data_IF_357412354040
#
_entry.id   IF_357412354040
#
_cell.length_a   1.000
_cell.length_b   1.000
_cell.length_c   1.000
_cell.angle_alpha   90.00
_cell.angle_beta   90.00
_cell.angle_gamma   90.00
#
_symmetry.space_group_name_H-M   'P 1'
#
loop_
_entity.id
_entity.type
_entity.pdbx_description
1 polymer ?
#
# COMPACT_ATOMS: atom_id res chain seq x y z
N UNK A 1 37.04 74.98 -17.60
CA UNK A 1 36.42 75.46 -19.14
C UNK A 1 36.38 74.04 -19.76
N UNK A 2 35.15 73.92 -19.89
CA UNK A 2 35.03 72.82 -21.50
C UNK A 2 35.04 71.20 -21.01
N UNK A 3 34.18 70.60 -20.69
CA UNK A 3 33.07 70.18 -21.29
C UNK A 3 33.30 69.22 -22.55
N UNK A 4 32.27 68.19 -22.65
CA UNK A 4 32.19 67.03 -23.25
C UNK A 4 32.50 66.16 -23.59
N UNK A 5 32.02 65.07 -23.17
CA UNK A 5 31.35 63.29 -23.92
C UNK A 5 31.99 63.43 -25.40
N UNK A 6 32.63 62.17 -25.25
CA UNK A 6 31.86 61.43 -26.75
C UNK A 6 32.15 59.83 -26.46
N UNK A 7 30.90 59.75 -26.86
CA UNK A 7 30.09 57.79 -26.83
C UNK A 7 30.67 57.43 -28.14
N UNK A 8 30.13 55.49 -28.20
CA UNK A 8 29.99 54.93 -28.99
C UNK A 8 31.27 54.07 -29.85
N UNK A 9 31.01 52.89 -29.75
CA UNK A 9 30.76 51.69 -30.56
C UNK A 9 31.59 51.01 -30.96
N UNK A 10 31.99 49.48 -31.04
CA UNK A 10 32.13 48.76 -32.08
C UNK A 10 32.96 47.70 -31.78
N UNK A 11 32.35 46.58 -31.56
CA UNK A 11 32.94 45.25 -32.31
C UNK A 11 34.17 44.17 -31.90
N UNK A 12 33.74 43.26 -31.39
CA UNK A 12 33.84 41.84 -31.83
C UNK A 12 35.80 41.43 -31.79
N UNK A 13 36.84 40.62 -30.91
CA UNK A 13 37.30 39.85 -31.51
C UNK A 13 37.16 38.63 -30.44
N UNK A 14 36.79 37.27 -31.36
CA UNK A 14 36.99 36.35 -30.52
C UNK A 14 38.83 35.56 -29.89
N UNK A 15 38.24 35.22 -28.82
CA UNK A 15 39.66 34.47 -28.09
C UNK A 15 39.03 33.55 -27.41
N UNK A 16 39.16 32.13 -27.98
CA UNK A 16 39.28 31.13 -27.68
C UNK A 16 39.83 30.90 -25.94
N UNK A 17 39.37 29.94 -24.83
CA UNK A 17 40.09 29.88 -24.19
C UNK A 17 40.39 28.22 -24.21
N UNK A 18 41.28 27.65 -23.59
CA UNK A 18 41.25 26.15 -23.62
C UNK A 18 41.42 25.52 -22.32
N UNK A 19 40.47 24.56 -22.74
CA UNK A 19 40.00 23.65 -22.08
C UNK A 19 41.10 22.68 -21.08
N UNK A 20 41.51 23.59 -19.88
CA UNK A 20 42.93 22.32 -18.73
C UNK A 20 41.33 21.46 -17.91
N UNK A 21 41.76 20.02 -17.93
CA UNK A 21 41.47 18.94 -17.97
C UNK A 21 41.70 18.82 -16.60
N UNK A 22 41.47 18.82 -15.42
CA UNK A 22 41.88 17.98 -14.01
C UNK A 22 40.86 17.98 -12.96
N UNK A 23 40.24 16.82 -12.90
CA UNK A 23 39.37 16.30 -12.15
C UNK A 23 38.99 14.98 -11.64
N UNK A 24 39.60 14.70 -11.65
CA UNK A 24 39.51 12.95 -10.80
C UNK A 24 38.24 12.11 -11.74
N UNK A 25 38.60 10.87 -12.18
CA UNK A 25 37.94 9.93 -12.88
C UNK A 25 37.24 9.15 -11.43
N UNK A 26 36.26 9.42 -11.05
CA UNK A 26 35.63 8.85 -9.61
C UNK A 26 34.18 8.55 -9.34
N UNK A 27 34.41 7.27 -9.97
CA UNK A 27 32.78 6.44 -9.98
C UNK A 27 31.53 6.60 -10.26
N UNK A 28 31.78 6.41 -11.52
CA UNK A 28 29.86 6.23 -12.00
C UNK A 28 29.15 5.20 -11.21
N UNK A 29 28.07 5.45 -10.63
CA UNK A 29 27.25 4.63 -9.44
C UNK A 29 25.82 5.55 -10.26
N UNK A 30 25.48 4.97 -11.36
CA UNK A 30 24.20 5.13 -11.76
C UNK A 30 23.36 3.64 -10.96
N UNK A 31 22.80 4.43 -10.34
CA UNK A 31 21.89 3.05 -9.49
C UNK A 31 20.97 3.63 -10.28
N UNK A 32 20.26 3.59 -11.50
CA UNK A 32 18.92 2.80 -12.01
C UNK A 32 18.08 2.56 -10.89
N UNK A 33 17.34 3.02 -9.78
CA UNK A 33 16.20 2.44 -8.68
C UNK A 33 14.90 2.61 -9.99
N UNK A 34 15.29 1.35 -10.40
CA UNK A 34 13.57 0.49 -11.18
C UNK A 34 12.66 1.12 -9.92
N UNK A 35 11.71 2.26 -9.74
CA UNK A 35 10.58 2.18 -9.38
C UNK A 35 9.32 1.81 -10.08
N UNK A 36 9.66 0.52 -9.97
CA UNK A 36 8.49 -0.88 -10.39
C UNK A 36 6.89 -0.13 -9.89
N UNK A 37 6.50 1.18 -10.78
CA UNK A 37 5.22 1.53 -10.44
C UNK A 37 3.73 0.04 -10.03
N UNK A 38 3.76 -0.36 -9.05
CA UNK A 38 2.68 -1.42 -8.27
C UNK A 38 1.66 -0.14 -8.57
N UNK A 39 0.29 -1.21 -9.59
CA UNK A 39 -0.66 0.08 -9.78
C UNK A 39 -1.49 -0.74 -8.58
N UNK A 40 -1.46 0.00 -7.51
CA UNK A 40 -2.20 -0.16 -5.88
C UNK A 40 -3.05 0.40 -5.87
N UNK A 41 -3.76 -0.10 -6.54
CA UNK A 41 -5.19 0.42 -6.14
C UNK A 41 -5.80 0.42 -4.67
N UNK A 42 -5.67 1.57 -4.59
CA UNK A 42 -6.01 1.83 -3.02
C UNK A 42 -7.76 1.07 -2.78
N UNK A 43 -7.30 0.14 -2.34
CA UNK A 43 -8.94 -0.74 -2.19
C UNK A 43 -9.69 -0.26 -1.12
N UNK A 44 -10.61 0.09 -2.27
CA UNK A 44 -11.92 1.11 -1.00
C UNK A 44 -11.88 -0.24 0.26
N UNK A 45 -12.28 0.74 1.65
CA UNK A 45 -13.13 -0.24 2.43
C UNK A 45 -14.82 -0.62 1.96
N UNK A 46 -14.88 -1.66 2.30
CA UNK A 46 -16.40 -1.90 1.93
C UNK A 46 -16.99 -2.82 2.57
N UNK A 47 -18.47 -2.64 3.33
CA UNK A 47 -19.16 -2.91 3.72
C UNK A 47 -20.25 -4.42 3.15
N UNK A 48 -19.83 -4.70 1.72
CA UNK A 48 -20.53 -5.61 1.54
C UNK A 48 -20.62 -7.11 2.04
N UNK A 49 -21.92 -7.63 2.01
CA UNK A 49 -21.76 -8.94 3.33
C UNK A 49 -21.96 -9.57 2.07
N UNK A 50 -21.36 -9.61 0.71
CA UNK A 50 -21.20 -11.12 0.13
C UNK A 50 -22.46 -11.51 -1.01
N UNK A 51 -22.15 -12.07 -1.76
CA UNK A 51 -21.49 -13.06 -2.09
C UNK A 51 -19.93 -11.97 -3.06
N UNK A 52 -19.38 -12.66 -2.51
CA UNK A 52 -17.97 -11.99 -3.09
C UNK A 52 -17.26 -13.33 -3.52
N UNK A 53 -16.69 -13.41 -5.06
CA UNK A 53 -15.94 -14.46 -5.63
C UNK A 53 -14.45 -14.32 -5.09
N UNK A 54 -13.68 -15.55 -4.52
CA UNK A 54 -12.88 -16.04 -3.79
C UNK A 54 -12.33 -17.26 -4.73
N UNK A 55 -11.10 -17.77 -5.06
CA UNK A 55 -10.63 -18.68 -5.53
C UNK A 55 -10.86 -19.83 -4.73
N UNK A 56 -11.60 -19.88 -3.52
CA UNK A 56 -11.38 -21.08 -2.78
C UNK A 56 -13.64 -21.44 -2.97
N UNK A 57 -14.09 -20.64 -3.38
CA UNK A 57 -15.85 -20.25 -3.14
C UNK A 57 -15.97 -19.33 -2.98
N UNK A 58 -17.47 -19.03 -3.30
CA UNK A 58 -18.16 -17.65 -2.74
C UNK A 58 -18.37 -16.80 -0.87
N UNK A 59 -17.30 -16.10 -0.86
CA UNK A 59 -17.49 -15.35 0.75
C UNK A 59 -18.57 -14.70 0.63
N UNK A 60 -19.32 -15.18 1.96
CA UNK A 60 -20.33 -14.36 2.27
C UNK A 60 -20.15 -13.61 4.29
N UNK A 61 -20.96 -12.78 4.36
CA UNK A 61 -20.56 -12.18 5.63
C UNK A 61 -21.85 -12.52 6.15
N UNK A 62 -22.71 -12.68 7.30
CA UNK A 62 -23.82 -13.17 7.70
C UNK A 62 -23.89 -12.28 9.19
N UNK A 63 -24.86 -11.42 9.69
CA UNK A 63 -24.82 -10.91 10.68
C UNK A 63 -26.08 -11.81 11.52
N UNK A 64 -25.04 -12.26 12.95
CA UNK A 64 -26.30 -13.06 13.75
C UNK A 64 -25.77 -12.14 14.93
N UNK A 65 -26.84 -11.32 15.62
CA UNK A 65 -27.26 -10.29 16.96
C UNK A 65 -25.75 -9.49 16.63
N UNK A 66 -24.98 -9.76 17.83
CA UNK A 66 -23.71 -8.68 18.08
C UNK A 66 -22.32 -8.99 17.21
N UNK A 67 -22.54 -10.41 16.60
CA UNK A 67 -21.80 -11.29 16.00
C UNK A 67 -21.27 -11.20 14.35
N UNK A 68 -20.86 -11.18 13.45
CA UNK A 68 -20.53 -11.59 12.29
C UNK A 68 -20.27 -12.89 11.98
N UNK A 69 -20.84 -13.47 11.37
CA UNK A 69 -20.30 -15.25 10.62
C UNK A 69 -20.08 -14.86 9.14
N UNK A 70 -18.66 -15.41 9.43
CA UNK A 70 -17.94 -15.84 7.71
C UNK A 70 -18.11 -17.04 7.36
N UNK A 71 -18.53 -16.85 6.08
CA UNK A 71 -19.20 -18.18 5.68
C UNK A 71 -18.57 -18.56 4.18
N UNK A 72 -17.84 -19.31 3.72
CA UNK A 72 -16.98 -19.72 2.39
C UNK A 72 -17.96 -21.02 1.72
N UNK A 73 -18.94 -20.98 0.86
CA UNK A 73 -20.01 -21.72 -0.09
C UNK A 73 -20.95 -21.95 1.33
N UNK A 74 -21.61 -20.86 2.08
CA UNK A 74 -22.58 -21.23 2.88
C UNK A 74 -22.02 -22.03 4.25
N UNK A 75 -20.23 -22.82 4.36
CA UNK A 75 -20.06 -23.43 5.21
C UNK A 75 -19.03 -22.09 6.35
N UNK A 76 -19.48 -22.29 7.52
CA UNK A 76 -18.74 -21.37 8.31
C UNK A 76 -17.54 -21.51 8.81
N UNK A 77 -16.68 -20.56 8.44
CA UNK A 77 -15.14 -21.11 8.79
C UNK A 77 -15.12 -19.97 9.56
N UNK A 78 -15.67 -19.07 9.89
CA UNK A 78 -15.11 -17.77 11.25
C UNK A 78 -16.43 -17.29 11.92
N UNK A 79 -16.69 -16.59 13.48
CA UNK A 79 -16.88 -16.17 13.78
C UNK A 79 -16.00 -14.46 14.49
N UNK A 80 -16.94 -13.45 14.55
CA UNK A 80 -16.34 -12.60 15.25
C UNK A 80 -17.15 -11.20 15.73
N UNK A 81 -17.12 -10.31 16.60
CA UNK A 81 -17.67 -9.76 17.27
C UNK A 81 -17.18 -8.31 16.29
N UNK A 82 -18.17 -7.89 15.71
CA UNK A 82 -17.98 -6.25 15.22
C UNK A 82 -19.52 -5.46 15.19
N UNK A 83 -19.30 -4.49 15.76
CA UNK A 83 -20.61 -3.73 15.43
C UNK A 83 -21.22 -3.54 14.08
N UNK A 84 -20.36 -2.75 13.16
CA UNK A 84 -20.71 -2.92 11.81
C UNK A 84 -19.37 -3.36 10.89
N UNK A 85 -19.72 -4.30 9.68
CA UNK A 85 -18.81 -4.77 9.16
C UNK A 85 -17.89 -3.89 8.34
N UNK A 86 -16.97 -4.04 8.16
CA UNK A 86 -16.05 -3.48 7.85
C UNK A 86 -15.03 -4.37 7.32
N UNK A 87 -14.62 -3.90 5.89
CA UNK A 87 -13.21 -5.14 5.22
C UNK A 87 -12.30 -4.27 3.76
N UNK A 88 -11.90 -4.77 4.20
CA UNK A 88 -10.54 -4.08 2.75
C UNK A 88 -9.99 -5.71 2.07
N UNK A 89 -10.89 -5.40 0.89
CA UNK A 89 -10.60 -6.55 -0.31
C UNK A 89 -8.51 -6.71 -1.03
N UNK A 90 -7.79 -7.76 -1.17
CA UNK A 90 -6.93 -7.74 -2.34
C UNK A 90 -7.76 -8.19 -3.59
N UNK A 91 -8.34 -7.58 -4.49
CA UNK A 91 -8.79 -7.95 -5.77
C UNK A 91 -7.91 -8.73 -6.73
N UNK A 92 -7.65 -9.82 -6.88
CA UNK A 92 -6.61 -10.45 -7.86
C UNK A 92 -6.95 -9.82 -9.44
N UNK A 93 -6.09 -9.24 -10.22
CA UNK A 93 -5.84 -9.37 -11.41
C UNK A 93 -6.75 -9.99 -12.63
N UNK A 94 -6.98 -11.34 -12.23
CA UNK A 94 -7.06 -12.33 -13.16
C UNK A 94 -8.92 -12.18 -13.45
N UNK A 95 -9.44 -12.15 -12.44
CA UNK A 95 -10.80 -12.24 -12.09
C UNK A 95 -12.19 -11.89 -11.49
N UNK A 96 -11.57 -10.54 -11.03
CA UNK A 96 -11.94 -9.43 -9.86
C UNK A 96 -12.32 -10.47 -8.53
N UNK A 97 -11.84 -11.76 -8.26
CA UNK A 97 -11.53 -12.30 -7.15
C UNK A 97 -11.08 -12.01 -6.00
N UNK A 98 -11.82 -11.65 -5.18
CA UNK A 98 -10.99 -11.26 -3.88
C UNK A 98 -10.21 -12.80 -3.29
N UNK A 99 -8.68 -12.52 -3.09
CA UNK A 99 -7.75 -13.35 -3.11
C UNK A 99 -7.90 -13.11 -1.90
N UNK A 100 -7.84 -12.13 -0.83
CA UNK A 100 -8.04 -11.78 0.90
C UNK A 100 -8.21 -10.91 1.36
N UNK A 101 -9.02 -10.78 1.84
CA UNK A 101 -9.52 -9.94 3.00
C UNK A 101 -9.10 -9.26 4.47
N UNK A 102 -8.74 -8.35 4.85
CA UNK A 102 -8.91 -7.76 5.82
C UNK A 102 -9.83 -7.45 6.91
N UNK A 103 -10.63 -8.11 7.63
CA UNK A 103 -11.59 -7.75 8.52
C UNK A 103 -11.28 -7.10 9.59
N UNK A 104 -12.15 -5.52 10.13
CA UNK A 104 -12.14 -4.98 11.15
C UNK A 104 -12.88 -5.96 12.33
N UNK A 105 -12.82 -6.13 13.77
CA UNK A 105 -12.91 -6.20 14.24
C UNK A 105 -13.39 -6.02 15.96
N UNK A 106 -13.85 -6.46 16.82
CA UNK A 106 -13.81 -5.69 18.14
C UNK A 106 -12.42 -6.29 18.79
N UNK A 107 -12.09 -7.40 18.65
CA UNK A 107 -10.50 -7.75 19.05
C UNK A 107 -9.37 -7.33 17.97
N UNK A 108 -9.19 -6.73 16.98
CA UNK A 108 -8.54 -6.32 15.97
C UNK A 108 -8.87 -6.90 14.53
N UNK A 109 -7.77 -5.86 13.82
CA UNK A 109 -7.43 -6.64 12.47
C UNK A 109 -7.62 -8.24 12.19
N UNK A 110 -8.49 -8.60 11.25
CA UNK A 110 -7.96 -10.71 11.00
C UNK A 110 -8.16 -10.41 9.08
N UNK A 111 -6.67 -11.27 8.97
CA UNK A 111 -6.74 -11.76 7.86
C UNK A 111 -7.23 -12.83 7.36
N UNK A 112 -7.91 -12.90 6.37
CA UNK A 112 -8.84 -14.40 5.48
C UNK A 112 -7.62 -14.16 4.45
N UNK A 113 -7.30 -15.38 4.08
CA UNK A 113 -6.80 -15.49 2.70
C UNK A 113 -7.52 -17.19 1.79
N UNK A 114 -8.06 -16.78 1.07
CA UNK A 114 -8.63 -17.68 0.30
C UNK A 114 -8.51 -18.22 -0.70
N UNK A 115 -6.73 -18.13 -0.67
CA UNK A 115 -5.84 -18.98 -1.91
C UNK A 115 -5.81 -20.19 -1.55
N UNK A 116 -6.40 -21.12 -0.16
CA UNK A 116 -5.97 -22.40 0.00
C UNK A 116 -7.65 -22.69 0.85
N UNK A 117 -8.44 -23.48 0.58
CA UNK A 117 -9.54 -24.42 1.75
C UNK A 117 -8.69 -25.31 2.29
N UNK A 118 -9.13 -25.26 3.91
CA UNK A 118 -10.09 -24.17 4.31
C UNK A 118 -9.38 -22.97 4.11
N UNK A 119 -10.19 -21.97 4.44
CA UNK A 119 -9.12 -20.02 4.46
C UNK A 119 -8.37 -20.25 5.41
N UNK A 120 -7.02 -19.28 5.28
CA UNK A 120 -5.93 -19.07 6.02
C UNK A 120 -7.06 -17.98 6.88
N UNK A 121 -7.09 -18.18 8.59
CA UNK A 121 -7.74 -16.96 9.45
C UNK A 121 -6.37 -16.66 10.41
N UNK A 122 -5.95 -15.54 10.18
CA UNK A 122 -5.03 -14.86 11.15
C UNK A 122 -5.48 -13.62 11.67
N UNK A 123 -5.44 -14.14 13.09
CA UNK A 123 -5.35 -12.77 13.90
C UNK A 123 -4.60 -11.55 14.47
N UNK A 124 -4.77 -10.54 14.53
CA UNK A 124 -3.29 -9.56 15.16
C UNK A 124 -3.97 -9.93 16.13
N UNK A 125 -4.77 -9.60 17.25
CA UNK A 125 -5.15 -9.61 18.66
C UNK A 125 -5.09 -8.13 19.24
N UNK A 126 -4.84 -7.38 18.37
CA UNK A 126 -4.44 -5.89 18.66
C UNK A 126 -5.67 -4.99 18.41
N UNK A 127 -6.02 -4.52 19.35
CA UNK A 127 -7.70 -3.76 18.92
C UNK A 127 -7.05 -2.18 18.28
N UNK A 128 -7.53 -1.91 17.32
CA UNK A 128 -7.14 -0.72 16.32
C UNK A 128 -8.17 -0.60 15.25
N UNK A 129 -8.33 0.66 14.80
CA UNK A 129 -9.27 0.99 14.02
C UNK A 129 -8.42 1.14 12.51
N UNK A 130 -8.72 0.36 11.72
CA UNK A 130 -7.88 0.58 10.10
C UNK A 130 -8.89 1.61 9.28
N UNK A 131 -7.64 2.45 8.77
CA UNK A 131 -8.18 3.63 7.94
C UNK A 131 -7.83 3.10 6.58
N UNK A 132 -6.62 2.48 6.50
CA UNK A 132 -6.37 2.18 4.71
C UNK A 132 -4.97 0.89 4.72
N UNK A 133 -5.18 -0.06 4.07
CA UNK A 133 -4.57 -1.04 3.38
C UNK A 133 -3.74 -0.68 2.24
N UNK A 134 -3.17 -1.46 2.41
CA UNK A 134 -1.90 -1.85 0.83
C UNK A 134 -1.63 -2.96 0.96
N UNK A 135 -1.72 -3.85 0.03
CA UNK A 135 -1.86 -4.80 -0.35
C UNK A 135 -0.36 -5.35 -1.22
N UNK A 136 0.73 -5.89 -0.39
CA UNK A 136 2.16 -6.28 -0.85
C UNK A 136 2.57 -7.61 -0.95
N UNK A 137 2.76 -8.50 -2.20
CA UNK A 137 3.04 -9.51 -1.97
C UNK A 137 1.96 -10.94 -0.66
N UNK A 138 2.57 -11.21 0.15
CA UNK A 138 2.12 -11.71 1.09
C UNK A 138 1.80 -10.47 2.24
N UNK A 139 2.55 -9.89 2.62
CA UNK A 139 1.91 -8.78 3.50
C UNK A 139 0.58 -7.80 3.09
N UNK A 140 0.12 -7.43 4.52
CA UNK A 140 -0.42 -6.29 4.12
C UNK A 140 -0.49 -5.30 5.27
N UNK A 141 0.04 -4.25 4.80
CA UNK A 141 0.29 -2.84 5.40
C UNK A 141 -0.78 -2.17 5.24
N UNK A 142 -1.06 -1.55 7.14
CA UNK A 142 -2.26 -0.80 7.68
C UNK A 142 -2.04 0.59 8.21
N UNK A 143 -2.88 1.58 7.35
CA UNK A 143 -2.55 2.73 8.43
C UNK A 143 -3.49 2.63 9.64
N UNK A 144 -3.58 2.54 10.76
CA UNK A 144 -4.51 2.29 11.80
C UNK A 144 -4.09 3.69 12.55
N UNK A 145 -5.20 3.37 13.96
CA UNK A 145 -5.64 5.14 15.04
C UNK A 145 -3.72 4.93 15.58
N UNK A 146 -3.02 3.84 15.29
CA UNK A 146 -2.00 4.32 16.42
C UNK A 146 -0.44 4.35 15.73
N UNK A 147 -0.98 4.62 14.06
CA UNK A 147 0.31 4.56 12.95
C UNK A 147 0.27 3.31 12.00
N UNK A 148 1.32 3.48 11.86
CA UNK A 148 1.27 2.06 10.84
C UNK A 148 1.75 0.85 11.13
N UNK A 149 1.63 -0.23 10.58
CA UNK A 149 1.68 -1.66 11.06
C UNK A 149 1.88 -2.33 9.90
N UNK A 150 2.26 -3.69 9.71
CA UNK A 150 2.62 -4.58 8.91
C UNK A 150 2.34 -5.66 9.33
N UNK A 151 1.44 -6.45 8.88
CA UNK A 151 1.00 -7.83 9.00
C UNK A 151 1.25 -9.10 7.88
N UNK A 152 1.92 -10.14 8.53
CA UNK A 152 2.37 -10.62 7.55
C UNK A 152 2.72 -12.38 8.32
N UNK A 153 1.97 -13.58 8.10
CA UNK A 153 1.72 -14.74 8.70
C UNK A 153 1.77 -14.61 10.11
N UNK A 154 0.49 -13.79 10.46
CA UNK A 154 0.23 -14.05 11.98
C UNK A 154 0.77 -13.16 12.49
N UNK A 155 2.08 -12.39 12.28
CA UNK A 155 2.68 -11.07 13.12
C UNK A 155 2.73 -9.83 12.42
N UNK A 156 1.95 -9.10 13.34
CA UNK A 156 1.49 -7.66 13.36
C UNK A 156 2.84 -7.05 13.85
N UNK A 157 3.54 -5.85 12.87
CA UNK A 157 4.46 -5.14 13.52
C UNK A 157 4.77 -3.63 13.07
N UNK A 158 5.01 -3.26 14.46
CA UNK A 158 4.15 -1.78 14.18
C UNK A 158 5.58 -1.06 13.60
N UNK A 159 5.53 -0.02 12.52
CA UNK A 159 6.10 0.18 11.55
C UNK A 159 6.97 1.51 12.12
N UNK A 160 7.98 2.14 12.60
CA UNK A 160 8.44 2.89 13.02
C UNK A 160 8.98 4.10 11.85
N UNK A 161 8.46 5.28 11.80
CA UNK A 161 8.25 6.28 10.49
C UNK A 161 8.56 5.84 9.18
N UNK A 162 7.47 5.37 8.63
CA UNK A 162 7.39 5.13 6.80
C UNK A 162 8.14 6.39 6.39
N UNK A 163 9.39 6.46 5.70
CA UNK A 163 9.28 7.26 4.62
C UNK A 163 8.77 6.51 3.37
N UNK A 164 8.78 5.13 3.54
CA UNK A 164 8.47 4.65 2.62
C UNK A 164 6.42 5.13 2.08
N UNK A 165 6.83 5.58 1.09
CA UNK A 165 5.54 5.80 0.17
C UNK A 165 4.52 4.50 0.32
N UNK A 166 3.61 4.61 0.47
CA UNK A 166 2.80 3.10 -0.16
C UNK A 166 2.17 3.52 -0.94
N UNK A 167 2.27 3.21 -1.38
CA UNK A 167 1.23 3.47 -3.52
C UNK A 167 -0.06 2.42 -2.69
#
# INVERSE_FOLDING_TARGET
MTMFQRTMAGRASLRQTPLNLKGNLGRLFVAALAASSFATCVHAQSNASGPLGTPSGQLQFVRADHDWTAMLDNEVFDRFGANTLTHFDDVGHANDTVTRTLVQTDSGPVLYDFRRRPPLVQRSGIRMTVRRVFWQGDEVVMHGSQGWFRFKRGVLTKLQSSTTTYH
#
